data_IF_720118839475
#
_entry.id   IF_720118839475
#
_cell.length_a   1.000
_cell.length_b   1.000
_cell.length_c   1.000
_cell.angle_alpha   90.00
_cell.angle_beta   90.00
_cell.angle_gamma   90.00
#
_symmetry.space_group_name_H-M   'P 1'
#
loop_
_entity.id
_entity.type
_entity.pdbx_description
1 polymer ?
#
# COMPACT_ATOMS: atom_id res chain seq x y z
N UNK A 1 16.08 -8.09 -18.69
CA UNK A 1 16.42 -9.15 -17.83
C UNK A 1 16.13 -8.78 -16.30
N UNK A 2 17.72 -7.75 -15.98
CA UNK A 2 17.37 -7.73 -14.62
C UNK A 2 16.46 -7.08 -14.29
N UNK A 3 15.78 -5.37 -14.51
CA UNK A 3 14.89 -5.28 -13.98
C UNK A 3 13.75 -5.94 -14.23
N UNK A 4 13.24 -7.18 -15.42
CA UNK A 4 12.24 -7.87 -14.76
C UNK A 4 12.75 -8.44 -13.87
N UNK A 5 13.35 -9.23 -13.31
CA UNK A 5 13.53 -9.74 -12.19
C UNK A 5 13.61 -9.24 -10.62
N UNK A 6 13.97 -7.94 -11.02
CA UNK A 6 13.71 -6.68 -9.84
C UNK A 6 11.85 -6.93 -9.55
N UNK A 7 11.37 -6.78 -10.90
CA UNK A 7 9.61 -6.65 -10.52
C UNK A 7 9.47 -8.07 -10.06
N UNK A 8 9.55 -8.89 -10.15
CA UNK A 8 9.04 -10.20 -9.74
C UNK A 8 9.70 -10.67 -8.17
N UNK A 9 10.64 -10.29 -8.11
CA UNK A 9 11.30 -10.29 -6.93
C UNK A 9 10.46 -8.97 -5.77
N UNK A 10 9.80 -7.94 -6.46
CA UNK A 10 8.89 -7.43 -5.52
C UNK A 10 7.75 -7.75 -5.41
N UNK A 11 7.17 -8.35 -6.55
CA UNK A 11 5.98 -9.28 -6.79
C UNK A 11 6.16 -10.25 -5.66
N UNK A 12 7.09 -11.00 -5.18
CA UNK A 12 7.22 -12.13 -4.61
C UNK A 12 7.19 -11.89 -3.03
N UNK A 13 8.19 -10.32 -2.52
CA UNK A 13 8.16 -9.69 -1.81
C UNK A 13 6.98 -9.10 -0.63
N UNK A 14 6.51 -8.75 -1.80
CA UNK A 14 5.15 -7.39 -1.46
C UNK A 14 4.03 -8.34 -1.39
N UNK A 15 3.76 -8.96 -2.35
CA UNK A 15 2.21 -9.77 -2.69
C UNK A 15 2.51 -10.81 -2.36
N UNK A 16 2.76 -11.66 -2.94
CA UNK A 16 3.02 -13.27 -2.98
C UNK A 16 3.18 -13.44 -1.47
N UNK A 17 4.24 -12.83 -0.83
CA UNK A 17 4.44 -13.49 0.48
C UNK A 17 2.92 -13.48 1.63
N UNK A 18 2.14 -12.91 1.36
CA UNK A 18 0.64 -12.26 1.85
C UNK A 18 0.03 -13.22 1.70
N UNK A 19 0.13 -14.18 0.10
CA UNK A 19 -0.74 -15.32 -0.26
C UNK A 19 -0.32 -16.56 0.33
N UNK A 20 1.21 -16.70 0.33
CA UNK A 20 1.68 -18.04 0.80
C UNK A 20 1.48 -18.38 2.34
N UNK A 21 1.60 -17.09 3.25
CA UNK A 21 1.20 -16.83 4.90
C UNK A 21 2.29 -18.66 5.27
N UNK A 22 2.04 -18.03 6.61
CA UNK A 22 2.86 -19.49 7.49
C UNK A 22 4.52 -19.75 7.40
N UNK A 23 4.33 -20.88 7.25
CA UNK A 23 5.89 -22.03 7.37
C UNK A 23 6.83 -21.07 5.83
N UNK A 24 6.14 -20.80 4.92
CA UNK A 24 6.63 -20.04 3.74
C UNK A 24 6.87 -19.01 3.72
N UNK A 25 5.90 -18.00 3.97
CA UNK A 25 6.60 -16.84 4.29
C UNK A 25 7.68 -16.40 5.09
N UNK A 26 7.78 -17.28 6.74
CA UNK A 26 8.75 -16.95 7.33
C UNK A 26 10.04 -17.53 6.27
N UNK A 27 9.65 -19.06 5.42
CA UNK A 27 10.99 -19.39 4.78
C UNK A 27 11.52 -17.99 4.16
N UNK A 28 10.29 -17.46 3.77
CA UNK A 28 11.33 -16.55 2.48
C UNK A 28 11.82 -14.99 3.10
N UNK A 29 11.62 -14.76 4.22
CA UNK A 29 11.78 -13.73 5.05
C UNK A 29 13.34 -13.91 5.68
N UNK A 30 13.85 -15.21 6.12
CA UNK A 30 14.62 -16.13 7.30
C UNK A 30 15.68 -16.17 5.60
N UNK A 31 15.19 -16.77 4.63
CA UNK A 31 16.18 -16.82 3.18
C UNK A 31 16.44 -15.10 3.17
N UNK A 32 16.22 -14.00 3.21
CA UNK A 32 16.67 -13.43 2.72
C UNK A 32 17.31 -12.63 3.81
N UNK A 33 16.98 -13.01 5.15
CA UNK A 33 17.68 -12.39 6.59
C UNK A 33 18.90 -13.52 6.77
N UNK A 34 19.38 -14.66 6.03
CA UNK A 34 20.62 -15.58 5.74
C UNK A 34 21.32 -14.59 4.40
N UNK A 35 20.44 -14.50 3.89
CA UNK A 35 21.46 -13.29 2.23
C UNK A 35 22.16 -12.36 2.82
N UNK A 36 20.82 -11.17 3.73
CA UNK A 36 22.36 -9.73 4.46
C UNK A 36 23.35 -10.72 5.25
N UNK A 37 23.22 -11.89 6.07
CA UNK A 37 24.23 -11.67 6.97
C UNK A 37 25.76 -12.07 5.52
N UNK A 38 25.04 -13.54 4.61
CA UNK A 38 26.72 -13.43 3.97
C UNK A 38 27.17 -12.25 3.34
N UNK A 39 26.39 -11.45 2.88
CA UNK A 39 26.21 -9.99 2.38
C UNK A 39 27.38 -9.01 3.16
N UNK A 40 26.82 -9.14 4.36
CA UNK A 40 26.97 -8.08 5.33
C UNK A 40 28.51 -8.32 5.75
N UNK A 41 29.26 -9.27 5.58
CA UNK A 41 30.95 -9.63 5.83
C UNK A 41 31.38 -8.50 4.72
N UNK A 42 31.10 -7.71 3.86
CA UNK A 42 31.89 -6.88 2.50
C UNK A 42 31.20 -5.88 2.84
N UNK A 43 30.15 -5.48 3.73
CA UNK A 43 29.27 -3.96 3.85
C UNK A 43 28.83 -3.49 4.77
N UNK A 44 30.02 -3.87 5.88
CA UNK A 44 29.99 -3.34 6.95
C UNK A 44 28.71 -2.24 7.19
N UNK A 45 27.73 -3.34 7.31
CA UNK A 45 26.08 -2.68 8.16
C UNK A 45 26.19 -2.24 9.64
N UNK A 46 25.63 -0.97 9.80
CA UNK A 46 25.81 -0.33 11.15
C UNK A 46 25.49 -1.34 12.49
N UNK A 47 26.17 -1.25 13.45
CA UNK A 47 25.47 -2.09 14.66
C UNK A 47 23.73 -1.63 15.21
N UNK A 48 23.13 -0.21 14.29
CA UNK A 48 21.97 -0.24 14.63
C UNK A 48 21.22 -1.37 13.93
N UNK A 49 21.25 -1.63 12.38
CA UNK A 49 20.45 -2.23 12.08
C UNK A 49 20.67 -3.85 12.39
N UNK A 50 22.16 -4.23 12.93
CA UNK A 50 22.20 -5.41 14.05
C UNK A 50 21.52 -5.37 15.08
N UNK A 51 21.06 -4.42 15.54
CA UNK A 51 19.85 -4.37 17.23
C UNK A 51 18.81 -4.40 16.38
N UNK A 52 17.98 -3.35 15.07
CA UNK A 52 16.97 -3.70 15.01
C UNK A 52 16.35 -5.48 14.34
N UNK A 53 17.55 -6.14 14.33
CA UNK A 53 17.42 -7.10 13.65
C UNK A 53 17.84 -8.57 15.00
N UNK A 54 18.44 -8.18 15.82
CA UNK A 54 18.06 -8.80 17.02
C UNK A 54 16.87 -8.29 17.93
N UNK A 55 16.22 -7.30 17.99
CA UNK A 55 14.82 -6.94 18.44
C UNK A 55 14.18 -7.84 17.86
N UNK A 56 14.27 -8.18 16.41
CA UNK A 56 13.00 -8.51 15.33
C UNK A 56 13.39 -10.35 15.85
N UNK A 57 14.48 -10.94 15.86
CA UNK A 57 15.21 -11.72 16.56
C UNK A 57 14.24 -12.38 17.56
N UNK A 58 14.47 -11.37 18.95
CA UNK A 58 14.07 -11.40 20.12
C UNK A 58 12.18 -11.34 20.15
N UNK A 59 11.59 -10.66 19.05
CA UNK A 59 10.39 -10.77 18.97
C UNK A 59 9.96 -12.12 18.67
N UNK A 60 10.38 -12.98 17.44
CA UNK A 60 10.60 -14.23 16.82
C UNK A 60 10.51 -15.78 18.03
N UNK A 61 11.71 -15.17 18.38
CA UNK A 61 11.87 -16.16 19.30
C UNK A 61 11.39 -16.20 21.04
N UNK A 62 10.37 -15.17 20.98
CA UNK A 62 9.64 -15.04 21.80
C UNK A 62 7.74 -15.70 22.66
N UNK A 63 7.75 -17.02 21.83
CA UNK A 63 6.21 -18.06 22.25
C UNK A 63 6.75 -18.21 23.57
N UNK A 64 7.92 -18.10 24.42
CA UNK A 64 8.51 -18.52 25.30
C UNK A 64 8.07 -17.61 26.92
N UNK A 65 7.97 -16.20 26.77
CA UNK A 65 7.68 -15.23 27.52
C UNK A 65 6.50 -14.59 27.69
N UNK A 66 5.62 -14.46 28.76
CA UNK A 66 4.18 -14.07 28.39
C UNK A 66 3.47 -12.76 27.81
N UNK A 67 2.34 -12.74 27.98
CA UNK A 67 1.69 -11.64 28.81
C UNK A 67 2.14 -10.13 28.16
N UNK A 68 2.87 -9.51 27.07
CA UNK A 68 2.50 -8.37 26.07
C UNK A 68 1.92 -8.84 25.26
N UNK A 69 0.60 -8.18 24.85
CA UNK A 69 0.01 -8.28 23.15
C UNK A 69 0.84 -7.90 21.86
N UNK A 70 1.79 -9.19 21.85
CA UNK A 70 2.94 -8.43 21.30
C UNK A 70 2.50 -8.78 19.34
N UNK A 71 1.34 -9.41 19.30
CA UNK A 71 0.26 -9.16 17.97
C UNK A 71 0.49 -7.65 17.72
N UNK A 72 0.51 -6.62 18.10
CA UNK A 72 0.40 -5.68 18.07
C UNK A 72 1.77 -5.10 17.52
N UNK A 73 2.96 -5.36 18.53
CA UNK A 73 4.72 -5.16 18.38
C UNK A 73 4.61 -5.73 16.46
N UNK A 74 4.54 -7.14 16.31
CA UNK A 74 4.15 -7.83 15.13
C UNK A 74 3.82 -7.09 14.14
N UNK A 75 3.11 -6.84 13.82
CA UNK A 75 2.06 -5.96 13.46
C UNK A 75 2.47 -4.89 12.81
N UNK A 76 2.87 -4.06 13.61
CA UNK A 76 3.58 -2.45 13.79
C UNK A 76 5.07 -2.64 12.78
N UNK A 77 5.88 -3.71 13.93
CA UNK A 77 7.46 -3.72 13.10
C UNK A 77 7.86 -4.88 12.10
N UNK A 78 6.61 -5.90 11.82
CA UNK A 78 6.74 -6.61 11.01
C UNK A 78 7.06 -5.77 9.53
N UNK A 79 6.50 -4.73 8.63
CA UNK A 79 6.21 -4.25 7.41
C UNK A 79 8.03 -3.46 7.40
N UNK A 80 8.59 -2.73 8.65
CA UNK A 80 9.60 -2.75 8.62
C UNK A 80 10.60 -2.98 8.44
N UNK A 81 10.32 -4.32 8.87
CA UNK A 81 11.24 -5.17 8.90
C UNK A 81 11.66 -5.82 7.66
N UNK A 82 10.40 -6.11 6.97
CA UNK A 82 10.12 -7.16 5.75
C UNK A 82 10.53 -6.15 4.55
N UNK A 83 9.93 -4.74 4.54
CA UNK A 83 10.37 -3.85 3.99
C UNK A 83 12.11 -3.34 3.89
N UNK A 84 12.89 -3.65 4.47
CA UNK A 84 14.39 -3.32 5.03
C UNK A 84 15.06 -4.96 4.11
N UNK A 85 14.64 -5.83 4.26
CA UNK A 85 14.82 -7.34 3.92
C UNK A 85 14.51 -7.37 2.29
N UNK A 86 13.44 -6.53 1.95
CA UNK A 86 13.38 -6.74 0.47
C UNK A 86 14.56 -5.34 -0.44
N UNK A 87 14.31 -4.49 0.48
CA UNK A 87 14.98 -3.29 -0.10
C UNK A 87 16.75 -3.42 0.04
N UNK A 88 17.12 -4.29 1.00
CA UNK A 88 18.29 -4.80 0.83
C UNK A 88 19.00 -5.57 -0.18
N UNK A 89 17.96 -6.98 -0.21
CA UNK A 89 18.44 -7.55 -1.45
C UNK A 89 18.25 -6.81 -2.54
N UNK A 90 17.27 -6.56 -2.98
CA UNK A 90 16.95 -5.41 -4.25
C UNK A 90 18.12 -4.95 -4.63
N UNK A 91 18.89 -3.86 -3.83
CA UNK A 91 19.72 -2.83 -3.44
C UNK A 91 21.31 -3.17 -3.59
N UNK A 92 21.53 -4.32 -2.98
CA UNK A 92 22.75 -5.20 -2.88
C UNK A 92 22.46 -6.72 -3.76
N UNK A 93 21.69 -7.32 -3.46
CA UNK A 93 21.73 -8.68 -4.52
C UNK A 93 21.75 -8.30 -5.52
N UNK A 94 20.56 -7.69 -6.37
CA UNK A 94 19.63 -8.05 -7.48
C UNK A 94 20.67 -6.62 -7.71
N UNK A 95 21.56 -5.44 -6.94
CA UNK A 95 22.58 -4.78 -7.46
C UNK A 95 21.44 -3.40 -8.04
N UNK A 96 20.39 -3.23 -7.84
CA UNK A 96 19.32 -2.24 -8.57
C UNK A 96 19.88 -0.74 -7.98
N UNK A 97 20.47 -0.42 -8.17
CA UNK A 97 21.30 0.93 -7.82
C UNK A 97 20.37 2.86 -7.92
N UNK A 98 20.10 2.14 -9.04
CA UNK A 98 19.69 3.52 -9.96
C UNK A 98 18.41 3.62 -9.58
N UNK A 99 17.65 5.12 -9.65
CA UNK A 99 16.34 5.64 -9.20
C UNK A 99 15.51 4.86 -11.27
N UNK A 100 16.60 4.69 -11.95
CA UNK A 100 16.02 4.28 -13.22
C UNK A 100 15.70 2.87 -13.39
N UNK A 101 16.60 2.20 -12.44
CA UNK A 101 16.14 0.62 -12.33
C UNK A 101 15.47 0.37 -10.96
N UNK A 102 15.57 1.22 -10.25
CA UNK A 102 13.87 0.97 -9.48
C UNK A 102 12.46 1.28 -10.16
N UNK A 103 12.54 2.11 -10.74
CA UNK A 103 11.53 2.60 -11.11
C UNK A 103 10.84 1.90 -12.54
N UNK A 104 12.32 1.05 -13.08
CA UNK A 104 11.67 -0.02 -14.15
C UNK A 104 11.33 -1.10 -13.30
N UNK A 105 11.43 -1.57 -12.61
CA UNK A 105 11.24 -2.83 -11.84
C UNK A 105 10.20 -2.96 -11.34
N UNK A 106 9.84 -1.35 -11.00
CA UNK A 106 8.42 -1.17 -10.41
C UNK A 106 6.91 -1.26 -11.52
N UNK A 107 7.28 -0.81 -12.39
CA UNK A 107 6.78 -0.91 -13.50
C UNK A 107 6.39 -2.42 -14.29
N UNK A 108 7.90 -3.16 -13.90
CA UNK A 108 7.36 -5.00 -14.29
C UNK A 108 6.56 -5.58 -13.25
N UNK A 109 6.42 -5.31 -11.98
CA UNK A 109 6.05 -5.35 -11.08
C UNK A 109 4.27 -5.10 -11.24
N UNK A 110 3.98 -4.08 -11.43
CA UNK A 110 2.27 -3.29 -12.12
C UNK A 110 2.30 -4.11 -13.25
N UNK A 111 3.22 -4.42 -14.35
CA UNK A 111 2.93 -5.00 -15.20
C UNK A 111 2.71 -6.81 -15.00
N UNK A 112 3.15 -7.36 -14.24
CA UNK A 112 2.88 -8.81 -13.75
C UNK A 112 1.52 -8.65 -12.96
N UNK A 113 1.28 -8.04 -12.73
CA UNK A 113 -0.19 -8.28 -11.72
C UNK A 113 -0.75 -7.44 -12.64
N UNK A 114 -0.96 -6.78 -13.54
CA UNK A 114 -2.08 -6.83 -14.74
C UNK A 114 -2.28 -8.19 -15.66
N UNK A 115 -1.47 -8.86 -16.05
CA UNK A 115 -1.14 -10.11 -16.58
C UNK A 115 -1.48 -11.32 -15.76
N UNK A 116 -1.47 -11.12 -14.11
CA UNK A 116 -2.55 -11.65 -13.35
C UNK A 116 -3.69 -11.61 -13.43
N UNK A 117 -3.94 -10.03 -13.52
CA UNK A 117 -5.56 -9.53 -14.02
C UNK A 117 -6.44 -10.14 -14.23
N UNK A 118 -5.85 -9.74 -15.68
CA UNK A 118 -6.08 -10.33 -17.13
C UNK A 118 -6.81 -12.32 -17.19
N UNK A 119 -5.48 -12.88 -16.59
CA UNK A 119 -5.31 -14.33 -16.90
C UNK A 119 -6.93 -14.80 -15.69
N UNK A 120 -6.80 -14.12 -14.32
CA UNK A 120 -8.35 -14.44 -13.26
C UNK A 120 -9.55 -13.64 -14.36
N UNK A 121 -9.43 -13.06 -14.95
CA UNK A 121 -10.79 -12.26 -15.88
C UNK A 121 -10.86 -13.88 -16.91
N UNK A 122 -10.09 -14.13 -17.32
CA UNK A 122 -10.14 -15.36 -18.46
C UNK A 122 -10.30 -16.70 -18.01
N UNK A 123 -10.15 -17.21 -16.47
CA UNK A 123 -10.26 -18.10 -15.98
C UNK A 123 -11.25 -17.82 -14.20
N UNK A 124 -12.28 -17.72 -14.44
CA UNK A 124 -12.97 -17.19 -13.44
C UNK A 124 -12.71 -18.17 -11.97
N UNK A 125 -13.11 -19.57 -12.65
CA UNK A 125 -13.33 -20.74 -11.68
C UNK A 125 -11.58 -20.58 -11.25
N UNK A 126 -10.24 -20.43 -11.49
CA UNK A 126 -9.29 -20.57 -10.82
C UNK A 126 -9.09 -19.57 -10.23
N UNK A 127 -9.45 -18.26 -10.34
CA UNK A 127 -9.76 -17.32 -9.41
C UNK A 127 -10.50 -17.69 -8.23
N UNK A 128 -11.48 -18.15 -7.93
CA UNK A 128 -12.32 -18.66 -7.05
C UNK A 128 -11.92 -19.40 -5.80
N UNK A 129 -11.12 -20.09 -6.69
CA UNK A 129 -10.25 -21.44 -6.24
C UNK A 129 -9.17 -20.62 -5.81
N UNK A 130 -8.62 -19.67 -6.02
CA UNK A 130 -7.31 -19.10 -5.38
C UNK A 130 -8.08 -17.92 -3.94
N UNK A 131 -9.11 -17.55 -4.37
CA UNK A 131 -9.73 -16.45 -3.29
C UNK A 131 -10.21 -17.99 -2.10
N UNK A 132 -10.56 -18.87 -2.11
CA UNK A 132 -11.12 -19.70 -1.44
C UNK A 132 -10.08 -20.32 -0.65
N UNK A 133 -8.59 -20.74 -1.38
CA UNK A 133 -7.51 -21.06 -0.63
C UNK A 133 -7.01 -19.82 0.57
N UNK A 134 -6.75 -18.62 -0.14
CA UNK A 134 -6.20 -17.16 0.50
C UNK A 134 -7.49 -17.24 2.00
N UNK A 135 -8.69 -17.39 1.68
CA UNK A 135 -9.73 -16.72 2.82
C UNK A 135 -10.63 -18.08 3.37
N UNK A 136 -10.73 -18.85 3.15
CA UNK A 136 -11.66 -20.23 3.12
C UNK A 136 -11.37 -20.75 4.85
N UNK A 137 -9.99 -20.46 5.37
CA UNK A 137 -9.82 -20.75 6.75
C UNK A 137 -10.20 -19.91 7.48
N UNK A 138 -10.11 -18.40 7.62
CA UNK A 138 -10.45 -16.88 8.25
C UNK A 138 -11.61 -16.86 9.13
N UNK A 139 -12.85 -17.75 9.13
CA UNK A 139 -13.65 -18.07 10.14
C UNK A 139 -14.71 -16.08 9.69
N UNK A 140 -14.18 -15.89 8.34
CA UNK A 140 -15.42 -14.53 8.14
C UNK A 140 -16.47 -14.64 8.09
N UNK A 141 -17.91 -13.98 8.62
CA UNK A 141 -19.05 -14.65 8.25
C UNK A 141 -19.61 -14.63 7.14
N UNK A 142 -20.45 -15.10 6.84
CA UNK A 142 -20.18 -16.30 5.82
C UNK A 142 -20.83 -15.87 4.26
N UNK A 143 -21.65 -14.95 4.20
CA UNK A 143 -21.84 -14.92 2.87
C UNK A 143 -21.43 -13.19 2.22
N UNK A 144 -21.59 -12.14 3.05
CA UNK A 144 -21.21 -11.14 2.30
C UNK A 144 -19.66 -10.26 2.02
N UNK A 145 -18.92 -10.89 2.93
CA UNK A 145 -17.41 -10.48 2.53
C UNK A 145 -16.74 -11.76 1.79
N UNK A 146 -17.41 -12.47 1.73
CA UNK A 146 -17.05 -14.15 0.16
C UNK A 146 -17.43 -13.48 -1.09
N UNK A 147 -19.20 -12.70 -1.34
CA UNK A 147 -19.32 -12.05 -1.62
C UNK A 147 -18.69 -10.88 -2.81
N UNK A 148 -18.63 -9.77 -1.84
CA UNK A 148 -17.36 -8.81 -1.93
C UNK A 148 -15.99 -9.04 -2.56
N UNK A 149 -14.97 -10.53 -2.24
CA UNK A 149 -14.05 -10.88 -2.65
C UNK A 149 -14.02 -11.59 -3.76
N UNK A 150 -15.23 -12.32 -4.24
CA UNK A 150 -15.69 -13.36 -5.43
C UNK A 150 -16.36 -12.22 -6.42
N UNK A 151 -16.37 -10.81 -6.33
CA UNK A 151 -16.48 -9.96 -7.37
C UNK A 151 -14.94 -8.67 -7.08
N UNK A 152 -14.30 -8.61 -6.06
CA UNK A 152 -13.18 -7.83 -6.32
C UNK A 152 -11.82 -8.18 -5.65
N UNK A 153 -12.02 -9.78 -5.77
CA UNK A 153 -10.69 -10.07 -5.71
C UNK A 153 -9.71 -10.99 -7.00
N UNK A 154 -9.06 -9.61 -6.97
CA UNK A 154 -8.10 -9.68 -8.48
C UNK A 154 -6.28 -9.26 -8.03
N UNK A 155 -5.48 -9.76 -8.98
CA UNK A 155 -4.34 -9.74 -8.37
C UNK A 155 -3.98 -11.00 -7.86
N UNK A 156 -2.32 -10.90 -7.52
CA UNK A 156 -1.44 -12.20 -6.34
C UNK A 156 -1.24 -11.34 -5.41
N UNK A 157 -2.75 -11.07 -4.70
CA UNK A 157 -2.32 -10.59 -3.18
C UNK A 157 -3.47 -11.41 -2.07
N UNK A 158 -3.61 -10.97 -1.12
CA UNK A 158 -4.82 -11.13 0.14
C UNK A 158 -4.79 -9.62 0.76
N UNK A 159 -4.90 -8.57 0.13
CA UNK A 159 -4.85 -7.54 0.52
C UNK A 159 -5.83 -6.65 -0.50
N UNK A 160 -6.41 -7.32 -1.22
CA UNK A 160 -7.06 -6.88 -2.73
C UNK A 160 -7.68 -5.50 -2.39
N UNK A 161 -9.17 -5.07 -1.14
CA UNK A 161 -9.53 -4.32 -1.42
C UNK A 161 -9.40 -2.61 -0.72
N UNK A 162 -7.74 -2.81 -0.11
CA UNK A 162 -7.18 -1.70 0.30
C UNK A 162 -5.95 -1.59 -0.17
N UNK A 163 -4.93 -2.39 0.72
CA UNK A 163 -3.83 -2.30 0.89
C UNK A 163 -3.04 -2.19 -1.00
N UNK A 164 -3.57 -3.37 -1.56
CA UNK A 164 -2.77 -3.82 -2.99
C UNK A 164 -3.47 -2.42 -3.85
N UNK A 165 -4.34 -2.21 -4.34
CA UNK A 165 -4.57 -0.90 -4.58
C UNK A 165 -3.99 0.83 -4.30
N UNK A 166 -3.69 0.88 -3.11
CA UNK A 166 -3.12 1.89 -2.60
C UNK A 166 -1.21 1.53 -3.12
N UNK A 167 -0.77 0.23 -2.49
CA UNK A 167 0.08 -0.02 -3.07
C UNK A 167 0.64 0.14 -4.50
N UNK A 168 -0.18 0.06 -5.78
CA UNK A 168 -0.41 0.23 -7.29
C UNK A 168 0.12 1.84 -7.62
N UNK A 169 -1.16 2.33 -6.51
CA UNK A 169 -0.80 3.67 -7.00
C UNK A 169 0.23 4.75 -6.06
N UNK A 170 0.69 3.92 -5.13
CA UNK A 170 2.27 4.41 -4.99
C UNK A 170 3.61 4.47 -5.64
N UNK A 171 2.96 3.13 -6.36
CA UNK A 171 3.98 2.85 -7.72
C UNK A 171 4.07 3.89 -8.73
N UNK A 172 3.01 4.20 -8.84
CA UNK A 172 2.06 4.97 -10.00
C UNK A 172 2.67 6.60 -9.56
N UNK A 173 2.14 6.78 -8.52
CA UNK A 173 2.67 8.05 -7.92
C UNK A 173 4.02 8.21 -7.95
N UNK A 174 5.38 7.58 -7.42
CA UNK A 174 6.08 7.75 -7.26
C UNK A 174 7.28 7.62 -8.99
N UNK A 175 6.38 7.20 -9.94
CA UNK A 175 6.80 6.82 -11.44
C UNK A 175 6.58 8.52 -12.04
N UNK A 176 5.24 9.34 -11.63
CA UNK A 176 4.76 10.42 -12.20
C UNK A 176 5.54 11.42 -11.43
N UNK A 177 5.89 11.46 -10.07
CA UNK A 177 6.46 12.24 -9.22
C UNK A 177 7.72 12.57 -9.14
N UNK A 178 8.56 11.09 -9.64
CA UNK A 178 9.91 11.16 -9.80
C UNK A 178 10.52 12.22 -11.19
N UNK A 179 10.97 13.52 -10.94
CA UNK A 179 11.67 14.42 -11.63
C UNK A 179 12.40 13.64 -12.70
N UNK A 180 11.63 13.80 -14.08
CA UNK A 180 12.46 13.53 -15.28
C UNK A 180 12.38 14.87 -16.13
N UNK A 181 13.65 15.38 -15.94
CA UNK A 181 14.07 17.01 -16.13
C UNK A 181 14.20 16.51 -18.26
N UNK A 182 13.18 16.84 -18.63
CA UNK A 182 12.93 16.94 -19.93
C UNK A 182 12.00 18.06 -20.28
N UNK A 183 12.59 18.90 -21.44
CA UNK A 183 12.34 19.50 -21.82
C UNK A 183 10.33 19.68 -22.76
N UNK A 184 10.20 18.22 -22.98
CA UNK A 184 8.92 18.66 -23.53
C UNK A 184 8.26 17.59 -22.43
N UNK A 185 7.67 17.92 -20.93
CA UNK A 185 6.92 17.04 -20.49
C UNK A 185 5.33 16.31 -20.64
N UNK A 186 4.64 17.25 -22.00
CA UNK A 186 3.71 16.60 -22.23
C UNK A 186 4.05 15.49 -23.03
N UNK A 187 4.82 15.59 -23.92
CA UNK A 187 5.34 14.33 -24.69
C UNK A 187 5.50 13.53 -24.49
N UNK A 188 6.50 13.33 -23.27
CA UNK A 188 6.90 12.25 -22.11
C UNK A 188 5.63 11.57 -21.42
N UNK A 189 5.10 12.79 -21.01
CA UNK A 189 3.70 12.23 -20.40
C UNK A 189 3.19 10.89 -21.01
N UNK A 190 2.57 11.44 -22.40
CA UNK A 190 1.30 10.77 -22.98
C UNK A 190 2.48 9.82 -23.55
N UNK A 191 3.34 9.84 -24.15
CA UNK A 191 4.62 8.00 -24.53
C UNK A 191 4.79 7.34 -23.29
N UNK A 192 5.17 7.57 -22.03
CA UNK A 192 5.76 6.80 -21.21
C UNK A 192 5.03 6.84 -20.17
N UNK A 193 3.80 7.27 -19.69
CA UNK A 193 3.76 7.23 -18.25
C UNK A 193 1.98 7.26 -18.30
N UNK A 194 1.40 7.64 -19.63
CA UNK A 194 -0.47 7.42 -19.81
C UNK A 194 -0.77 5.92 -19.87
N UNK A 195 0.09 4.93 -20.09
CA UNK A 195 -0.03 3.50 -20.24
C UNK A 195 0.16 3.02 -19.02
N UNK A 196 1.01 3.61 -17.81
CA UNK A 196 0.61 2.90 -17.04
C UNK A 196 -0.20 3.47 -16.16
N UNK A 197 -0.92 4.63 -16.37
CA UNK A 197 -2.08 5.01 -16.07
C UNK A 197 -2.74 4.23 -15.86
N UNK A 198 -3.12 3.66 -17.50
CA UNK A 198 -4.24 3.22 -17.84
C UNK A 198 -4.33 1.57 -17.64
N UNK A 199 -3.15 0.90 -17.02
CA UNK A 199 -2.91 -0.45 -16.68
C UNK A 199 -2.88 -0.17 -15.55
N UNK A 200 -2.51 0.65 -14.30
CA UNK A 200 -2.88 0.58 -12.75
C UNK A 200 -4.48 1.12 -12.56
N UNK A 201 -5.04 1.91 -13.47
CA UNK A 201 -6.47 2.18 -13.29
C UNK A 201 -7.30 0.92 -13.44
N UNK A 202 -7.29 0.10 -14.53
CA UNK A 202 -8.12 -1.51 -14.59
C UNK A 202 -7.24 -2.00 -13.54
N UNK A 203 -6.74 -2.37 -12.71
CA UNK A 203 -6.03 -3.10 -11.20
C UNK A 203 -6.76 -2.62 -10.47
N UNK A 204 -6.82 -1.20 -10.44
CA UNK A 204 -7.80 -0.55 -9.23
C UNK A 204 -9.51 -0.66 -9.42
N UNK A 205 -9.44 -0.75 -10.34
CA UNK A 205 -11.38 -0.58 -10.71
C UNK A 205 -11.93 -1.69 -10.86
N UNK A 206 -11.09 -3.01 -11.09
CA UNK A 206 -11.53 -4.36 -10.17
C UNK A 206 -11.26 -4.34 -9.08
N UNK A 207 -10.48 -3.83 -8.22
CA UNK A 207 -10.18 -4.16 -7.20
C UNK A 207 -11.39 -3.33 -5.62
N UNK A 208 -10.37 -2.14 -5.74
CA UNK A 208 -10.94 -1.00 -5.24
C UNK A 208 -10.71 0.26 -5.56
N UNK A 209 -11.61 1.74 -5.30
CA UNK A 209 -11.68 2.84 -5.90
C UNK A 209 -10.85 3.26 -5.39
N UNK A 210 -10.56 3.94 -3.71
CA UNK A 210 -9.23 4.34 -2.94
C UNK A 210 -8.39 4.45 -3.72
N UNK A 211 -7.65 2.89 -4.96
CA UNK A 211 -6.92 3.49 -5.88
C UNK A 211 -6.67 4.49 -6.44
N UNK A 212 -8.29 4.23 -7.39
CA UNK A 212 -8.20 5.66 -8.38
C UNK A 212 -8.06 6.99 -7.92
N UNK A 213 -8.53 7.18 -6.80
CA UNK A 213 -8.12 8.12 -5.92
C UNK A 213 -6.88 8.42 -5.69
N UNK A 214 -6.33 7.89 -5.13
CA UNK A 214 -4.54 8.36 -5.49
C UNK A 214 -4.12 8.59 -6.78
N UNK A 215 -4.34 7.53 -7.62
CA UNK A 215 -3.65 7.64 -8.80
C UNK A 215 -4.66 9.63 -9.76
N UNK A 216 -5.86 9.59 -9.56
CA UNK A 216 -5.99 10.77 -9.60
C UNK A 216 -5.25 12.31 -8.33
N UNK A 217 -4.72 11.84 -7.89
CA UNK A 217 -4.24 12.78 -6.46
C UNK A 217 -2.90 13.13 -7.05
N UNK A 218 -1.93 11.86 -7.92
CA UNK A 218 -1.26 12.23 -8.37
C UNK A 218 -0.91 12.57 -9.29
N UNK A 219 -1.64 12.79 -10.51
CA UNK A 219 -1.96 13.47 -11.52
C UNK A 219 -2.42 14.92 -11.62
N UNK A 220 -3.42 15.06 -10.91
CA UNK A 220 -3.32 16.54 -10.17
C UNK A 220 -2.10 16.92 -9.62
N UNK A 221 -1.45 16.74 -8.48
CA UNK A 221 -0.25 17.20 -8.16
C UNK A 221 0.94 17.19 -9.59
N UNK A 222 0.88 16.18 -10.56
CA UNK A 222 2.16 15.95 -11.14
C UNK A 222 1.82 17.70 -12.08
N UNK A 223 0.49 17.83 -12.85
CA UNK A 223 0.08 18.82 -13.55
C UNK A 223 -0.04 20.33 -12.70
N UNK A 224 0.37 20.14 -10.92
CA UNK A 224 0.29 21.55 -10.18
C UNK A 224 1.30 22.04 -10.35
N UNK A 225 2.72 20.96 -10.25
CA UNK A 225 3.84 21.02 -9.78
C UNK A 225 4.29 21.59 -11.19
N UNK A 226 3.91 21.38 -11.91
CA UNK A 226 4.27 22.23 -13.41
C UNK A 226 3.53 23.38 -13.33
N UNK A 227 4.16 24.37 -13.62
CA UNK A 227 3.64 25.70 -13.32
C UNK A 227 3.07 26.27 -14.71
N UNK A 228 2.34 25.19 -15.41
CA UNK A 228 1.84 25.37 -16.68
C UNK A 228 0.38 24.34 -16.84
N UNK A 229 -0.42 25.00 -16.60
CA UNK A 229 -1.88 24.66 -17.13
C UNK A 229 -2.90 24.42 -15.99
N UNK A 230 -3.48 25.90 -15.37
CA UNK A 230 -4.80 25.76 -14.98
C UNK A 230 -5.70 24.65 -15.92
N UNK A 231 -5.40 25.29 -17.31
CA UNK A 231 -6.34 24.60 -18.18
C UNK A 231 -6.36 22.80 -18.49
N UNK A 232 -5.41 22.38 -18.02
CA UNK A 232 -5.31 20.87 -18.33
C UNK A 232 -5.76 20.31 -16.89
N UNK A 233 -5.23 21.11 -15.83
CA UNK A 233 -6.05 20.79 -14.39
C UNK A 233 -7.64 20.79 -14.99
N UNK A 234 -8.23 21.71 -15.08
CA UNK A 234 -9.58 21.61 -15.51
C UNK A 234 -9.94 20.89 -16.48
N UNK A 235 -9.67 20.64 -17.51
CA UNK A 235 -10.26 19.14 -18.39
C UNK A 235 -9.78 18.18 -17.59
N UNK A 236 -8.94 17.25 -16.70
CA UNK A 236 -8.12 16.71 -16.47
C UNK A 236 -9.49 16.37 -15.14
N UNK A 237 -9.52 17.10 -14.21
CA UNK A 237 -10.49 17.06 -13.08
C UNK A 237 -12.22 17.06 -13.77
N UNK A 238 -12.46 17.64 -14.98
CA UNK A 238 -13.38 17.41 -15.60
C UNK A 238 -13.47 15.71 -16.53
N UNK A 239 -12.56 15.43 -16.75
CA UNK A 239 -12.40 13.96 -17.21
C UNK A 239 -12.39 12.96 -16.66
N UNK A 240 -11.87 13.11 -14.87
CA UNK A 240 -12.05 12.64 -13.91
C UNK A 240 -13.64 12.66 -13.39
N UNK A 241 -13.72 13.75 -13.68
CA UNK A 241 -15.60 13.96 -12.87
C UNK A 241 -16.42 13.54 -14.02
N UNK A 242 -16.04 13.31 -15.07
CA UNK A 242 -16.89 12.93 -16.52
C UNK A 242 -16.98 11.18 -16.22
N UNK A 243 -15.45 11.07 -15.88
CA UNK A 243 -15.42 9.11 -15.60
C UNK A 243 -16.26 8.96 -14.70
N UNK A 244 -16.21 9.84 -13.57
CA UNK A 244 -16.65 9.38 -12.46
C UNK A 244 -18.60 9.48 -12.17
N UNK A 245 -19.25 10.38 -12.99
CA UNK A 245 -20.62 10.69 -13.54
C UNK A 245 -21.12 10.00 -14.91
N UNK A 246 -20.34 9.92 -15.75
CA UNK A 246 -21.03 9.12 -16.86
C UNK A 246 -20.27 7.38 -17.32
N UNK A 247 -20.10 6.30 -16.33
CA UNK A 247 -20.43 5.28 -16.11
C UNK A 247 -21.88 4.99 -16.26
N UNK A 248 -22.74 5.37 -17.31
CA UNK A 248 -23.99 4.84 -17.55
C UNK A 248 -24.02 3.69 -19.29
N UNK A 249 -23.12 2.48 -19.33
CA UNK A 249 -22.96 1.99 -20.18
C UNK A 249 -23.77 0.58 -20.14
N UNK A 250 -24.97 1.06 -20.84
CA UNK A 250 -25.95 -0.33 -20.84
C UNK A 250 -24.96 -1.36 -22.25
N UNK A 251 -24.16 -2.34 -21.26
CA UNK A 251 -24.03 -3.40 -22.33
C UNK A 251 -24.35 -4.72 -21.34
N UNK A 252 -24.92 -5.47 -21.89
CA UNK A 252 -25.55 -6.79 -21.29
C UNK A 252 -24.98 -7.79 -21.09
N UNK A 253 -24.26 -8.06 -19.99
CA UNK A 253 -23.96 -9.19 -19.18
C UNK A 253 -24.13 -9.24 -18.48
N UNK A 254 -24.64 -10.65 -17.43
CA UNK A 254 -25.10 -10.66 -15.95
C UNK A 254 -23.87 -10.36 -14.86
N UNK A 255 -22.66 -10.34 -14.87
CA UNK A 255 -21.78 -9.75 -14.46
C UNK A 255 -21.61 -7.88 -14.67
N UNK A 256 -21.83 -7.50 -15.40
CA UNK A 256 -21.69 -5.98 -15.94
C UNK A 256 -22.77 -5.71 -15.09
N UNK A 257 -24.35 -6.36 -15.46
CA UNK A 257 -25.49 -6.12 -14.65
C UNK A 257 -25.30 -5.92 -13.16
N UNK A 258 -24.88 -6.75 -12.38
CA UNK A 258 -24.15 -6.77 -10.77
C UNK A 258 -23.82 -5.71 -10.47
N UNK A 259 -22.43 -5.15 -12.01
CA UNK A 259 -21.49 -4.43 -11.52
C UNK A 259 -22.04 -2.64 -11.86
N UNK A 260 -22.96 -2.85 -12.25
CA UNK A 260 -23.87 -1.52 -12.81
C UNK A 260 -25.08 -1.31 -11.92
N UNK A 261 -25.71 -2.05 -11.19
CA UNK A 261 -26.39 -1.91 -10.12
C UNK A 261 -25.14 -1.50 -8.77
N UNK A 262 -24.24 -2.09 -8.72
CA UNK A 262 -23.60 -1.64 -7.39
C UNK A 262 -22.85 -0.52 -7.53
N UNK A 263 -22.45 -0.18 -8.82
CA UNK A 263 -21.98 1.33 -9.54
C UNK A 263 -23.25 2.56 -8.84
N UNK A 264 -24.51 2.01 -9.33
CA UNK A 264 -25.58 3.10 -8.78
C UNK A 264 -26.00 3.24 -7.46
N UNK A 265 -26.04 1.88 -6.80
CA UNK A 265 -26.28 2.01 -5.54
C UNK A 265 -25.42 2.83 -4.83
N UNK A 266 -23.94 3.24 -5.29
CA UNK A 266 -23.10 3.43 -4.33
C UNK A 266 -22.96 5.24 -4.82
N UNK A 267 -23.69 5.76 -5.99
CA UNK A 267 -24.01 7.50 -6.20
C UNK A 267 -25.84 7.40 -5.53
N UNK A 268 -26.12 6.25 -5.41
CA UNK A 268 -27.36 6.77 -4.94
C UNK A 268 -27.32 7.28 -3.29
N UNK A 269 -26.24 6.62 -2.76
CA UNK A 269 -25.88 7.45 -1.20
C UNK A 269 -25.51 9.05 -0.93
N UNK A 270 -25.14 8.94 -2.19
CA UNK A 270 -24.61 11.00 -2.04
C UNK A 270 -25.95 11.53 -3.20
N UNK A 271 -26.88 11.14 -3.09
CA UNK A 271 -28.74 11.85 -3.48
C UNK A 271 -29.40 12.43 -2.23
N UNK A 272 -29.08 14.03 -2.52
CA UNK A 272 -29.23 14.50 -0.92
C UNK A 272 -30.70 14.61 -0.87
N UNK A 273 -31.35 13.95 -1.12
CA UNK A 273 -32.99 13.71 -0.65
C UNK A 273 -33.40 12.33 0.08
N UNK A 274 -32.34 11.79 0.52
CA UNK A 274 -32.80 10.94 1.84
C UNK A 274 -31.76 11.29 2.81
N UNK A 275 -31.24 12.83 3.27
CA UNK A 275 -30.31 13.09 4.67
C UNK A 275 -31.45 12.50 6.11
N UNK A 276 -32.62 11.96 6.10
CA UNK A 276 -33.13 11.51 7.65
C UNK A 276 -33.00 10.51 7.87
N UNK A 277 -32.69 9.23 6.71
CA UNK A 277 -32.47 8.37 7.37
C UNK A 277 -31.49 7.78 6.76
N UNK A 278 -30.28 8.07 6.60
CA UNK A 278 -28.87 7.44 6.17
C UNK A 278 -28.57 6.55 7.16
N UNK A 279 -28.67 4.92 6.73
CA UNK A 279 -28.20 4.09 7.96
C UNK A 279 -26.71 3.79 8.27
N UNK A 280 -26.15 4.63 6.92
CA UNK A 280 -24.52 4.57 6.80
C UNK A 280 -24.02 5.76 7.76
N UNK A 281 -24.60 6.89 8.02
CA UNK A 281 -24.22 7.87 8.68
C UNK A 281 -24.04 7.71 10.47
N UNK A 282 -24.98 6.69 11.18
CA UNK A 282 -25.72 5.93 12.21
C UNK A 282 -24.41 5.17 12.54
N UNK A 283 -24.49 3.51 10.92
CA UNK A 283 -23.43 2.87 11.48
C UNK A 283 -22.03 3.85 11.53
N UNK A 284 -21.80 4.74 10.60
CA UNK A 284 -20.73 5.54 10.77
C UNK A 284 -20.33 5.69 12.24
N UNK A 285 -21.26 6.72 13.37
CA UNK A 285 -21.35 7.09 14.35
C UNK A 285 -21.14 5.86 15.65
N UNK A 286 -21.75 4.80 14.99
CA UNK A 286 -21.82 3.21 15.84
C UNK A 286 -20.17 2.83 15.76
N UNK A 287 -19.68 3.31 14.63
CA UNK A 287 -18.00 3.21 14.59
C UNK A 287 -17.04 3.80 15.39
N UNK A 288 -17.41 4.79 15.80
CA UNK A 288 -16.27 5.81 16.51
C UNK A 288 -16.50 5.52 18.01
N UNK A 289 -15.63 4.88 18.45
CA UNK A 289 -15.55 4.80 20.08
C UNK A 289 -13.72 5.39 20.54
N UNK A 290 -13.77 5.89 21.46
CA UNK A 290 -12.46 6.19 21.92
C UNK A 290 -11.95 5.67 23.45
N UNK A 291 -11.00 5.15 23.77
CA UNK A 291 -11.03 5.10 25.00
C UNK A 291 -11.64 5.39 26.48
N UNK A 292 -11.73 5.25 27.44
CA UNK A 292 -12.59 5.79 28.55
C UNK A 292 -11.50 6.01 29.64
N UNK A 293 -11.13 7.87 30.06
CA UNK A 293 -10.51 8.02 30.46
C UNK A 293 -9.03 8.20 30.10
N UNK A 294 -7.94 9.73 31.04
CA UNK A 294 -7.19 10.01 30.31
C UNK A 294 -5.73 9.30 30.18
N UNK A 295 -5.91 8.08 30.99
CA UNK A 295 -4.34 7.24 30.95
C UNK A 295 -4.82 6.43 29.65
N UNK A 296 -6.21 5.47 29.78
CA UNK A 296 -6.18 4.83 28.46
C UNK A 296 -6.21 5.18 27.04
N UNK A 297 -6.46 6.64 27.07
CA UNK A 297 -6.43 7.70 25.86
C UNK A 297 -4.81 7.70 25.51
N UNK A 298 -4.18 8.04 26.46
CA UNK A 298 -2.35 8.29 26.33
C UNK A 298 -1.61 7.31 25.64
N UNK A 299 -1.83 5.71 26.23
CA UNK A 299 -1.25 4.66 26.46
C UNK A 299 -2.17 3.50 25.74
N UNK A 300 -3.19 3.54 25.49
CA UNK A 300 -4.36 2.10 25.18
C UNK A 300 -4.64 1.28 26.07
N UNK A 301 -5.79 0.89 25.60
CA UNK A 301 -6.11 -0.31 26.37
C UNK A 301 -5.54 -1.41 25.98
N UNK A 302 -4.93 -1.85 25.40
CA UNK A 302 -4.14 -2.93 24.75
C UNK A 302 -4.95 -3.89 23.88
N UNK A 303 -6.01 -3.36 23.20
CA UNK A 303 -7.27 -4.34 22.57
C UNK A 303 -7.41 -4.05 21.38
N UNK A 304 -7.41 -4.62 20.27
CA UNK A 304 -7.35 -4.71 18.72
C UNK A 304 -8.73 -5.13 18.80
N UNK A 305 -9.62 -3.93 18.78
CA UNK A 305 -11.24 -3.72 18.64
C UNK A 305 -11.09 -4.18 16.65
N UNK A 306 -12.43 -6.01 17.15
CA UNK A 306 -11.95 -6.16 15.46
C UNK A 306 -13.47 -7.27 15.99
N UNK A 307 -13.89 -7.58 15.34
CA UNK A 307 -15.48 -8.39 15.50
C UNK A 307 -15.67 -9.82 15.81
N UNK A 308 -13.95 -10.22 15.88
CA UNK A 308 -14.29 -11.44 16.43
C UNK A 308 -13.29 -11.64 17.78
N UNK A 309 -12.95 -10.59 18.75
CA UNK A 309 -11.95 -10.46 19.57
C UNK A 309 -12.85 -9.30 20.90
N UNK A 310 -13.58 -8.59 19.75
CA UNK A 310 -13.93 -7.83 21.03
C UNK A 310 -15.64 -7.43 21.48
N UNK A 311 -16.43 -7.25 21.87
CA UNK A 311 -17.93 -6.78 22.31
C UNK A 311 -17.66 -5.31 21.13
N UNK A 312 -17.05 -4.43 20.87
CA UNK A 312 -17.08 -3.11 20.10
C UNK A 312 -16.21 -3.92 18.99
N UNK A 313 -16.29 -3.54 17.96
CA UNK A 313 -15.86 -3.11 16.74
C UNK A 313 -16.26 -1.61 15.58
N UNK A 314 -14.63 -1.55 15.51
CA UNK A 314 -14.32 -0.32 14.61
C UNK A 314 -13.59 -0.76 13.23
N UNK A 315 -14.05 -0.02 11.90
CA UNK A 315 -13.43 0.02 11.05
C UNK A 315 -12.41 0.78 10.57
N UNK A 316 -12.54 2.39 12.06
CA UNK A 316 -11.42 3.30 11.41
C UNK A 316 -10.06 2.92 12.18
N UNK A 317 -8.78 2.88 11.34
CA UNK A 317 -8.24 2.56 11.51
C UNK A 317 -7.38 3.17 12.56
N UNK A 318 -7.45 4.45 12.88
CA UNK A 318 -6.90 5.27 13.67
C UNK A 318 -7.50 5.29 14.93
N UNK A 319 -8.68 5.34 14.92
CA UNK A 319 -9.69 4.60 16.50
C UNK A 319 -9.14 3.09 17.14
N UNK A 320 -8.52 2.02 16.10
CA UNK A 320 -8.08 0.92 16.49
C UNK A 320 -6.42 1.17 16.83
N UNK A 321 -5.66 1.91 16.08
CA UNK A 321 -4.73 2.35 16.46
C UNK A 321 -4.53 2.76 18.07
N UNK A 322 -5.32 3.99 18.05
CA UNK A 322 -5.23 4.49 19.47
C UNK A 322 -5.78 3.82 20.63
N UNK A 323 -6.83 2.88 20.52
CA UNK A 323 -7.34 1.41 21.71
C UNK A 323 -6.28 0.44 21.57
N UNK A 324 -4.98 0.21 20.73
CA UNK A 324 -4.07 -0.59 20.97
C UNK A 324 -3.02 -0.09 21.82
N UNK A 325 -2.38 1.06 21.65
CA UNK A 325 -1.25 1.35 22.11
C UNK A 325 -1.48 2.87 22.70
N UNK A 326 -2.67 4.04 22.04
CA UNK A 326 -2.67 5.25 23.22
C UNK A 326 -2.34 6.11 21.85
N UNK A 327 -2.34 7.45 22.17
CA UNK A 327 -1.78 8.80 21.44
C UNK A 327 -0.39 8.44 21.11
N UNK A 328 0.26 7.76 21.86
CA UNK A 328 1.91 8.17 22.25
C UNK A 328 1.97 6.62 21.23
N UNK A 329 1.62 5.52 21.04
CA UNK A 329 1.91 4.97 19.78
C UNK A 329 1.39 5.43 18.77
N UNK A 330 0.35 6.29 18.29
CA UNK A 330 -0.05 6.78 17.47
C UNK A 330 0.95 7.63 17.10
N UNK A 331 1.53 8.51 17.69
CA UNK A 331 2.68 9.75 17.28
C UNK A 331 3.59 8.80 16.76
N UNK A 332 3.93 8.03 17.28
CA UNK A 332 5.36 6.74 16.83
C UNK A 332 5.17 6.17 15.55
N UNK A 333 3.65 5.92 15.17
CA UNK A 333 3.49 5.66 13.68
C UNK A 333 3.60 6.93 12.49
N UNK A 334 2.93 8.14 13.07
CA UNK A 334 3.22 9.40 12.26
C UNK A 334 4.53 9.43 12.18
N UNK A 335 5.47 10.07 13.48
CA UNK A 335 7.12 9.69 13.27
C UNK A 335 7.75 9.33 12.36
N UNK A 336 7.38 7.77 12.31
CA UNK A 336 8.30 6.51 11.85
C UNK A 336 7.88 6.60 10.24
N UNK A 337 6.35 7.16 9.90
CA UNK A 337 6.07 7.19 8.36
C UNK A 337 6.81 8.67 7.64
N UNK A 338 6.94 9.57 8.96
CA UNK A 338 6.92 11.24 8.50
C UNK A 338 8.51 10.97 7.88
N UNK A 339 9.50 10.13 8.63
CA UNK A 339 10.94 9.58 8.26
C UNK A 339 10.98 8.68 6.89
N UNK A 340 9.89 7.82 6.54
CA UNK A 340 10.06 7.14 5.41
C UNK A 340 9.67 7.84 4.64
N UNK A 341 8.57 8.84 4.46
CA UNK A 341 8.15 9.56 3.38
C UNK A 341 9.85 10.65 2.96
N UNK A 342 10.49 11.05 4.10
CA UNK A 342 11.65 11.90 3.81
C UNK A 342 12.44 11.07 3.11
N UNK A 343 13.01 10.04 3.17
CA UNK A 343 13.89 9.12 2.54
C UNK A 343 13.20 8.62 1.24
N UNK A 344 11.56 8.24 0.97
CA UNK A 344 11.19 7.78 -0.05
C UNK A 344 11.67 9.54 -1.27
N UNK A 345 11.28 10.68 -0.61
CA UNK A 345 11.15 11.90 -1.20
C UNK A 345 12.81 12.39 -1.76
N UNK A 346 13.67 11.73 -1.50
CA UNK A 346 14.89 11.97 -1.63
C UNK A 346 15.68 11.29 -2.97
N UNK A 347 14.95 10.18 -3.71
CA UNK A 347 15.15 9.09 -4.38
C UNK A 347 15.83 9.37 -6.01
N UNK A 348 15.55 10.59 -6.14
CA UNK A 348 15.19 11.34 -7.07
C UNK A 348 16.54 12.62 -7.31
N UNK A 349 17.33 13.05 -6.26
CA UNK A 349 18.17 14.00 -6.38
C UNK A 349 19.55 14.23 -6.34
N UNK A 350 20.22 14.64 -7.44
CA UNK A 350 21.48 14.64 -8.33
C UNK A 350 21.73 15.93 -7.29
N UNK A 351 22.45 15.30 -6.08
CA UNK A 351 23.84 15.39 -5.26
C UNK A 351 23.45 16.53 -4.06
N UNK A 352 21.56 16.61 -3.72
CA UNK A 352 21.91 17.70 -2.59
C UNK A 352 21.13 17.31 -1.35
N UNK A 353 20.43 16.16 -1.59
CA UNK A 353 19.83 15.59 -0.75
C UNK A 353 18.50 15.89 -0.29
N UNK A 354 18.28 17.04 -1.08
CA UNK A 354 16.41 18.08 -1.19
C UNK A 354 15.26 16.90 -1.08
N UNK A 355 14.19 17.24 -0.25
CA UNK A 355 13.24 16.61 -0.59
C UNK A 355 12.23 17.08 -2.00
N UNK A 356 11.70 16.18 -2.64
CA UNK A 356 10.95 15.95 -3.58
C UNK A 356 9.36 16.77 -2.78
N UNK A 357 9.22 18.07 -2.57
CA UNK A 357 7.73 18.49 -1.67
C UNK A 357 6.46 17.78 -2.05
N UNK A 358 6.73 18.15 -3.89
CA UNK A 358 5.29 16.91 -4.43
C UNK A 358 4.94 15.58 -4.08
N UNK A 359 6.30 14.74 -4.27
CA UNK A 359 6.24 13.32 -3.64
C UNK A 359 5.89 13.49 -2.29
N UNK A 360 6.38 14.23 -1.54
CA UNK A 360 6.17 14.12 -0.18
C UNK A 360 4.45 14.22 0.52
N UNK A 361 4.23 14.97 -0.26
CA UNK A 361 3.00 15.71 0.23
C UNK A 361 1.78 14.45 -0.93
N UNK A 362 2.39 13.59 -1.74
CA UNK A 362 1.29 12.84 -2.19
C UNK A 362 1.44 11.28 -1.56
N UNK A 363 2.81 10.92 -0.41
CA UNK A 363 3.02 10.10 0.32
C UNK A 363 2.06 10.46 1.61
N UNK A 364 1.89 11.94 2.20
CA UNK A 364 1.00 12.14 3.07
C UNK A 364 -0.42 11.51 2.88
N UNK A 365 -0.99 11.95 1.81
CA UNK A 365 -2.17 11.76 1.42
C UNK A 365 -2.34 10.43 1.48
N UNK A 366 -1.81 9.55 0.44
CA UNK A 366 -1.59 8.19 0.69
C UNK A 366 -1.68 7.47 2.34
N UNK A 367 -0.87 7.78 3.29
CA UNK A 367 -0.29 7.59 4.49
C UNK A 367 -2.29 8.12 5.01
N UNK A 368 -2.74 9.06 4.86
CA UNK A 368 -4.15 9.37 5.61
C UNK A 368 -5.25 8.59 5.10
N UNK A 369 -5.44 7.82 3.77
CA UNK A 369 -6.70 7.05 3.01
C UNK A 369 -5.66 5.94 3.91
N UNK A 370 -4.34 5.05 3.81
CA UNK A 370 -4.20 3.92 4.51
C UNK A 370 -4.74 3.95 5.75
N UNK A 371 -4.40 4.86 6.98
CA UNK A 371 -4.44 5.25 8.21
C UNK A 371 -6.08 5.03 8.52
N UNK A 372 -6.89 5.88 7.55
CA UNK A 372 -8.40 5.60 8.12
C UNK A 372 -8.87 3.75 7.90
N UNK A 373 -8.38 3.16 6.79
CA UNK A 373 -8.46 1.79 6.84
C UNK A 373 -7.96 0.80 7.77
N UNK A 374 -6.94 1.36 8.40
CA UNK A 374 -5.80 0.11 9.48
C UNK A 374 -5.15 0.18 8.40
N UNK A 375 -4.55 -0.01 7.48
CA UNK A 375 -3.04 -0.51 6.50
C UNK A 375 -2.27 0.17 6.53
N UNK A 376 -1.86 0.91 7.28
CA UNK A 376 -0.53 1.65 7.52
C UNK A 376 0.16 1.36 8.88
N UNK A 377 -0.62 0.96 9.99
CA UNK A 377 0.47 -0.15 10.88
C UNK A 377 0.15 -1.43 11.07
N UNK A 378 -0.47 -2.24 10.04
CA UNK A 378 -0.54 -3.55 9.67
C UNK A 378 0.60 -3.91 8.50
N UNK A 379 0.27 -5.34 8.34
CA UNK A 379 1.11 -6.18 7.81
C UNK A 379 0.77 -6.00 6.56
N UNK A 380 0.86 -4.96 5.30
CA UNK A 380 0.25 -5.02 4.14
C UNK A 380 1.14 -4.64 2.96
N UNK A 381 0.21 -4.99 1.93
CA UNK A 381 0.97 -4.55 0.43
C UNK A 381 1.44 -3.10 0.59
N UNK A 382 0.56 -2.13 1.24
CA UNK A 382 0.89 -0.53 1.05
C UNK A 382 2.09 -0.68 1.98
N UNK A 383 1.94 -0.93 3.54
CA UNK A 383 3.32 -0.60 4.56
C UNK A 383 4.59 -0.96 3.83
N UNK A 384 4.39 -2.16 3.28
CA UNK A 384 5.84 -3.10 2.89
C UNK A 384 5.94 -2.38 1.88
N UNK A 385 5.72 -1.81 0.70
CA UNK A 385 5.94 -0.95 -0.28
C UNK A 385 6.67 0.47 0.51
N UNK A 386 5.77 0.98 1.09
CA UNK A 386 6.52 2.41 2.11
C UNK A 386 8.04 2.14 2.27
N UNK A 387 8.05 0.84 3.37
CA UNK A 387 9.30 0.96 3.74
C UNK A 387 10.33 0.61 3.08
N UNK A 388 9.95 -0.53 1.53
CA UNK A 388 10.83 -1.21 1.10
C UNK A 388 11.60 0.39 0.06
N UNK A 389 10.42 1.25 -0.33
CA UNK A 389 11.27 2.82 -0.93
C UNK A 389 12.20 3.14 -0.10
N UNK A 390 11.17 3.09 0.97
CA UNK A 390 12.18 4.53 2.19
C UNK A 390 13.39 3.62 2.77
N UNK A 391 13.97 2.50 2.78
CA UNK A 391 14.74 1.84 3.09
C UNK A 391 16.02 1.77 1.77
N UNK A 392 15.43 1.61 0.46
CA UNK A 392 15.84 1.87 -0.80
C UNK A 392 16.41 3.29 -1.32
N UNK A 393 15.48 4.21 -0.54
CA UNK A 393 16.21 5.72 -0.77
C UNK A 393 17.36 5.74 -0.01
N UNK A 394 17.11 5.43 1.33
CA UNK A 394 18.24 5.68 2.19
C UNK A 394 19.63 5.02 1.93
N UNK A 395 19.25 3.69 1.44
CA UNK A 395 20.40 2.67 0.86
C UNK A 395 21.13 3.88 -0.39
N UNK A 396 20.57 4.82 -1.19
CA UNK A 396 20.90 4.95 -1.91
C UNK A 396 21.50 6.36 -2.00
N UNK A 397 20.81 7.48 -0.81
CA UNK A 397 21.84 8.34 -0.20
C UNK A 397 22.86 8.31 0.09
N UNK A 398 22.70 7.09 1.60
CA UNK A 398 23.93 6.43 1.90
C UNK A 398 25.19 6.45 1.36
N UNK A 399 25.12 5.54 -0.19
CA UNK A 399 26.22 5.52 -1.45
C UNK A 399 26.50 6.76 -1.78
N UNK A 400 25.32 8.11 -2.06
CA UNK A 400 25.84 9.09 -2.62
C UNK A 400 27.11 9.98 -1.72
N UNK A 401 26.39 9.47 -0.82
CA UNK A 401 27.31 11.10 0.42
C UNK A 401 28.61 10.14 0.79
N UNK A 402 28.63 8.66 0.40
CA UNK A 402 30.17 8.51 1.16
C UNK A 402 30.85 8.48 -0.21
N UNK A 403 30.45 8.72 -1.53
CA UNK A 403 31.52 9.17 -2.91
C UNK A 403 31.62 10.63 -3.18
N UNK A 404 31.15 11.69 -2.81
CA UNK A 404 31.35 12.89 -2.65
C UNK A 404 32.64 12.79 -1.36
#
# INVERSE_FOLDING_TARGET
MRYIFGGLFILLGISLSNVLRGGLELAFYVLLLALIFIYNFKVNISLTALLLFFSSISIVLNPFYREVNLNILVYFLGPIIQGYLIAFCFYYALNIKTSEGLVSSLNYFVLMQFLVVLFMVAFPNLRLGIIDYIYGNQGYDSTGFTAALTFRGYGLTRHHLYAFPLSIAVVLGLNLLLKNYNRNALRDFFLKKLWLILVSSVICLLNARLGLMLIAVAVIIYFSSEKRNTFFISIITISLSFLLVNMDVTITSVFFNDYQSWLKESFNVFSFSEYKNNGTLNDLSSMIYFPEGLYSLMFGEGIVLNPNSSDVYSDIGIVRAIFSGGIFFFITILITYYSAFKNISTIDYQFRGAVNTPLFVFMFFGFIVAMIKGEAYSISDYSRMVFFLSFWGWFNYKRIASNV
#
